data_IF_569374108447
#
_entry.id   IF_569374108447
#
_cell.length_a   1.000
_cell.length_b   1.000
_cell.length_c   1.000
_cell.angle_alpha   90.00
_cell.angle_beta   90.00
_cell.angle_gamma   90.00
#
_symmetry.space_group_name_H-M   'P 1'
#
loop_
_entity.id
_entity.type
_entity.pdbx_description
1 polymer ?
#
# COMPACT_ATOMS: atom_id res chain seq x y z
N UNK A 1 -5.94 -27.93 10.51
CA UNK A 1 -5.30 -27.22 9.43
C UNK A 1 -5.39 -25.88 9.63
N UNK A 2 -4.19 -25.21 9.92
CA UNK A 2 -4.24 -24.16 10.21
C UNK A 2 -4.28 -23.00 9.10
N UNK A 3 -5.71 -22.46 8.86
CA UNK A 3 -6.05 -21.55 7.88
C UNK A 3 -5.12 -20.31 8.25
N UNK A 4 -4.79 -19.88 7.04
CA UNK A 4 -3.92 -18.49 7.04
C UNK A 4 -5.01 -17.45 6.94
N UNK A 5 -4.88 -16.56 7.59
CA UNK A 5 -5.58 -15.79 7.34
C UNK A 5 -5.84 -14.86 6.31
N UNK A 6 -6.30 -14.64 5.18
CA UNK A 6 -6.57 -13.58 4.17
C UNK A 6 -6.20 -12.38 4.35
N UNK A 7 -5.51 -11.85 3.06
CA UNK A 7 -4.22 -10.81 3.43
C UNK A 7 -5.05 -9.48 4.08
N UNK A 8 -6.71 -8.96 3.83
CA UNK A 8 -7.27 -7.92 3.79
C UNK A 8 -7.32 -7.97 5.76
N UNK A 9 -7.37 -9.59 6.38
CA UNK A 9 -7.61 -9.95 7.60
C UNK A 9 -6.12 -9.10 8.19
N UNK A 10 -4.84 -9.49 7.96
CA UNK A 10 -4.12 -9.27 8.60
C UNK A 10 -3.36 -7.69 8.81
N UNK A 11 -4.02 -7.37 7.87
CA UNK A 11 -3.90 -5.68 7.58
C UNK A 11 -5.01 -4.71 8.72
N UNK A 12 -6.00 -5.45 8.67
CA UNK A 12 -6.63 -4.45 9.62
C UNK A 12 -6.23 -4.79 10.75
N UNK A 13 -6.12 -6.30 11.33
CA UNK A 13 -4.98 -6.26 12.59
C UNK A 13 -3.82 -5.77 13.09
N UNK A 14 -3.07 -5.42 11.69
CA UNK A 14 -1.92 -4.14 11.78
C UNK A 14 -2.38 -2.67 11.99
N UNK A 15 -3.86 -2.49 11.70
CA UNK A 15 -4.14 -1.09 12.00
C UNK A 15 -4.73 -0.98 13.17
N UNK A 16 -5.20 -2.14 13.68
CA UNK A 16 -5.62 -2.35 15.07
C UNK A 16 -4.25 -1.93 16.30
N UNK A 17 -3.29 -2.89 15.70
CA UNK A 17 -2.04 -2.47 16.73
C UNK A 17 -1.18 -1.19 16.30
N UNK A 18 -2.05 -0.20 15.99
CA UNK A 18 -1.55 1.22 15.39
C UNK A 18 -0.58 1.42 14.49
N UNK A 19 -0.39 0.40 13.12
CA UNK A 19 -0.02 0.87 12.39
C UNK A 19 -0.76 1.57 11.31
N UNK A 20 -0.17 2.79 10.86
CA UNK A 20 -1.10 3.62 9.66
C UNK A 20 -0.62 3.05 8.50
N UNK A 21 -1.59 3.29 7.78
CA UNK A 21 -1.71 3.04 6.58
C UNK A 21 -3.26 3.18 5.91
N UNK A 22 -3.43 3.84 4.20
CA UNK A 22 -4.18 3.51 3.79
C UNK A 22 -4.22 2.67 2.61
N UNK A 23 -4.81 1.89 2.18
CA UNK A 23 -4.92 0.84 1.02
C UNK A 23 -4.62 1.68 -0.91
N UNK A 24 -4.22 1.69 -1.58
CA UNK A 24 -4.50 1.80 -2.58
C UNK A 24 -4.75 1.73 -3.53
N UNK A 25 -3.58 1.79 -5.16
CA UNK A 25 -3.37 0.70 -6.16
C UNK A 25 -4.75 -0.02 -6.88
N UNK A 26 -4.43 -1.07 -7.22
CA UNK A 26 -5.67 -2.02 -8.00
C UNK A 26 -6.77 -2.08 -6.87
N UNK A 27 -6.44 -2.85 -5.70
CA UNK A 27 -7.27 -2.60 -4.80
C UNK A 27 -8.79 -1.92 -4.50
N UNK A 28 -7.29 -0.62 -4.20
CA UNK A 28 -8.45 0.85 -4.18
C UNK A 28 -9.35 0.96 -5.29
N UNK A 29 -9.01 1.03 -6.59
CA UNK A 29 -9.57 1.20 -7.78
C UNK A 29 -10.72 0.43 -7.69
N UNK A 30 -10.75 -1.14 -7.15
CA UNK A 30 -12.15 -2.02 -7.05
C UNK A 30 -12.66 -1.33 -5.99
N UNK A 31 -11.90 -0.85 -5.20
CA UNK A 31 -13.47 -0.40 -4.02
C UNK A 31 -14.09 0.62 -4.07
N UNK A 32 -13.47 1.36 -5.25
CA UNK A 32 -14.45 2.82 -5.78
C UNK A 32 -15.53 2.47 -6.82
N UNK A 33 -15.61 0.59 -7.23
CA UNK A 33 -16.66 0.28 -8.49
C UNK A 33 -15.64 -0.04 -9.68
N UNK A 34 -14.71 0.21 -9.90
CA UNK A 34 -13.85 -0.43 -11.02
C UNK A 34 -13.50 -1.87 -11.23
N UNK A 35 -14.29 -2.64 -11.40
CA UNK A 35 -13.46 -3.88 -11.03
C UNK A 35 -11.96 -4.38 -11.81
N UNK A 36 -11.08 -4.79 -11.69
CA UNK A 36 -9.37 -4.92 -12.07
C UNK A 36 -9.02 -5.70 -11.11
N UNK A 37 -8.39 -6.64 -12.03
CA UNK A 37 -7.61 -7.82 -11.32
C UNK A 37 -6.53 -7.21 -10.86
N UNK A 38 -5.51 -7.61 -10.28
CA UNK A 38 -4.49 -7.02 -9.35
C UNK A 38 -3.51 -7.86 -8.50
N UNK A 39 -2.28 -8.24 -8.40
CA UNK A 39 -1.73 -9.24 -8.00
C UNK A 39 -0.65 -8.92 -6.44
N UNK A 40 -0.86 -7.69 -6.73
CA UNK A 40 -0.43 -6.87 -5.74
C UNK A 40 -1.21 -6.20 -4.93
N UNK A 41 -0.63 -5.98 -3.54
CA UNK A 41 -0.48 -5.10 -2.44
C UNK A 41 -0.21 -3.86 -2.34
N UNK A 42 -1.11 -2.71 -2.75
CA UNK A 42 -0.46 -1.25 -2.58
C UNK A 42 -0.52 -0.82 -1.61
N UNK A 43 0.05 -0.18 -0.57
CA UNK A 43 -0.36 0.33 0.46
C UNK A 43 0.48 2.21 0.48
N UNK A 44 -0.25 2.96 1.47
CA UNK A 44 0.98 4.05 1.55
C UNK A 44 0.48 4.16 2.99
N UNK A 45 2.17 4.61 3.63
CA UNK A 45 2.30 4.65 5.24
C UNK A 45 3.02 5.96 5.23
N UNK A 46 3.42 6.59 6.22
CA UNK A 46 3.63 7.57 6.81
C UNK A 46 5.36 7.03 7.26
N UNK A 47 6.50 8.32 6.97
CA UNK A 47 7.51 7.70 6.79
C UNK A 47 8.28 7.03 7.73
N UNK A 48 7.61 8.08 8.87
CA UNK A 48 7.67 7.71 10.63
C UNK A 48 7.47 6.39 10.98
N UNK A 49 6.57 5.50 10.13
CA UNK A 49 6.05 3.92 10.24
C UNK A 49 6.82 3.16 9.37
N UNK A 50 8.28 3.23 8.69
CA UNK A 50 8.56 2.80 8.09
C UNK A 50 9.50 1.29 9.05
N UNK A 51 9.99 1.93 9.94
CA UNK A 51 10.08 0.64 11.01
C UNK A 51 9.18 -0.37 11.55
N UNK A 52 8.21 0.14 11.77
CA UNK A 52 7.28 -0.24 12.45
C UNK A 52 6.60 -1.99 11.38
N UNK A 53 6.35 -1.17 10.18
CA UNK A 53 6.48 -1.93 8.83
C UNK A 53 6.93 -2.75 8.17
N UNK A 54 8.26 -3.05 8.29
CA UNK A 54 9.66 -3.91 8.54
C UNK A 54 9.37 -4.80 9.12
N UNK A 55 9.08 -4.48 10.47
CA UNK A 55 9.24 -5.54 11.51
C UNK A 55 7.98 -6.52 11.41
N UNK A 56 6.58 -5.67 11.14
CA UNK A 56 5.65 -6.71 10.76
C UNK A 56 5.79 -7.56 9.24
N UNK A 57 6.33 -6.93 8.65
CA UNK A 57 6.60 -7.56 7.51
C UNK A 57 7.58 -8.64 8.01
N UNK A 58 8.14 -8.22 8.37
CA UNK A 58 9.36 -10.27 8.77
C UNK A 58 8.74 -11.04 9.80
N UNK A 59 7.54 -10.36 10.28
CA UNK A 59 6.93 -11.43 11.42
C UNK A 59 6.16 -11.96 10.53
N UNK A 60 5.62 -11.50 9.53
CA UNK A 60 4.49 -12.24 8.40
C UNK A 60 4.97 -12.75 7.37
N UNK A 61 6.69 -12.96 6.93
CA UNK A 61 7.15 -13.89 6.71
C UNK A 61 7.01 -13.06 4.71
N UNK A 62 7.61 -11.68 5.00
CA UNK A 62 8.07 -10.97 3.97
C UNK A 62 9.35 -10.68 3.90
N UNK A 63 9.70 -10.99 2.72
CA UNK A 63 11.21 -9.76 2.55
C UNK A 63 11.65 -9.33 1.95
N UNK A 64 12.12 -8.31 2.52
CA UNK A 64 12.45 -6.86 1.16
C UNK A 64 13.42 -7.40 0.31
N UNK A 65 12.67 -6.82 -1.03
CA UNK A 65 13.35 -7.25 -2.35
C UNK A 65 13.94 -5.64 -2.83
N UNK A 66 13.26 -4.31 -2.64
CA UNK A 66 13.86 -3.29 -3.04
C UNK A 66 12.74 -2.22 -1.81
N UNK A 67 14.05 -1.40 -1.29
CA UNK A 67 13.96 0.05 -1.02
C UNK A 67 14.26 1.11 -1.93
N UNK A 68 13.29 2.01 -1.90
CA UNK A 68 14.31 3.54 -2.74
C UNK A 68 13.45 4.36 -1.74
N UNK A 69 13.90 5.97 -1.65
CA UNK A 69 13.50 6.83 -1.11
C UNK A 69 11.92 6.77 -0.85
N UNK A 70 11.12 6.79 -2.21
CA UNK A 70 9.90 6.57 -1.89
C UNK A 70 9.34 4.70 -1.83
N UNK A 71 9.78 4.22 -1.97
CA UNK A 71 8.84 2.48 -1.79
C UNK A 71 9.79 1.46 -1.18
N UNK A 72 8.95 0.95 -0.41
CA UNK A 72 9.84 -0.62 -0.15
C UNK A 72 8.72 -1.96 -0.44
N UNK A 73 9.50 -2.70 -1.34
CA UNK A 73 8.91 -3.43 -2.16
C UNK A 73 9.29 -4.96 -1.56
N UNK A 74 7.93 -6.23 -1.39
CA UNK A 74 8.28 -7.31 -0.18
C UNK A 74 7.71 -8.20 -1.68
N UNK A 75 8.13 -9.35 -1.06
CA UNK A 75 7.81 -10.86 -1.52
C UNK A 75 7.42 -11.20 -0.42
N UNK A 76 6.20 -12.10 -0.31
CA UNK A 76 5.64 -13.31 0.23
C UNK A 76 6.93 -14.31 0.41
N UNK A 77 7.69 -15.14 1.05
CA UNK A 77 8.61 -16.39 1.21
C UNK A 77 8.18 -17.38 1.71
N UNK A 78 7.21 -18.25 2.60
CA UNK A 78 6.94 -18.90 2.99
C UNK A 78 5.72 -19.69 2.83
N UNK A 79 4.92 -18.95 1.64
CA UNK A 79 2.91 -19.11 1.33
C UNK A 79 2.82 -18.54 0.39
N UNK A 80 1.93 -18.78 -0.79
CA UNK A 80 1.51 -17.90 -1.53
C UNK A 80 0.35 -17.13 -1.26
N UNK A 81 0.95 -15.46 -1.45
CA UNK A 81 0.44 -14.29 -1.11
C UNK A 81 0.64 -13.28 -1.70
N UNK A 82 -0.13 -12.21 -2.21
CA UNK A 82 0.43 -11.38 -3.01
C UNK A 82 1.53 -10.61 -2.00
N UNK A 83 2.89 -10.06 -3.58
CA UNK A 83 3.40 -8.75 -3.37
C UNK A 83 2.76 -7.86 -1.80
N UNK A 84 3.93 -7.04 -1.36
CA UNK A 84 3.57 -5.66 -0.59
C UNK A 84 4.01 -4.55 -1.40
N UNK A 85 3.29 -3.88 -1.78
CA UNK A 85 4.17 -2.64 -2.14
C UNK A 85 4.00 -1.49 -1.14
N UNK A 86 4.87 -0.46 -0.43
CA UNK A 86 4.66 0.50 0.40
C UNK A 86 4.78 1.67 0.15
N UNK A 87 3.99 2.62 0.00
CA UNK A 87 4.93 3.65 -0.86
C UNK A 87 4.74 5.00 0.34
N UNK A 88 6.04 5.31 0.36
CA UNK A 88 6.24 6.06 1.65
C UNK A 88 5.79 7.70 1.68
N UNK A 89 5.27 8.32 2.95
CA UNK A 89 5.34 9.68 2.37
C UNK A 89 5.36 10.79 3.60
N UNK A 90 5.66 11.75 3.62
CA UNK A 90 5.69 12.62 4.78
C UNK A 90 4.24 12.52 5.73
N UNK A 91 4.54 12.87 6.79
CA UNK A 91 3.47 12.90 7.97
C UNK A 91 2.28 14.04 7.11
N UNK A 92 2.55 15.15 6.66
CA UNK A 92 1.48 16.01 6.52
C UNK A 92 0.79 15.74 4.82
N UNK A 93 1.05 15.03 4.06
CA UNK A 93 0.91 14.16 2.93
C UNK A 93 -0.22 13.24 3.62
N UNK A 94 0.42 12.06 4.43
CA UNK A 94 -0.53 11.09 4.66
C UNK A 94 -1.51 11.72 5.30
N UNK A 95 -1.25 12.44 6.42
CA UNK A 95 -3.01 13.02 6.88
C UNK A 95 -3.76 13.88 6.45
N UNK A 96 -3.50 14.23 4.86
CA UNK A 96 -4.16 14.69 4.01
C UNK A 96 -5.36 13.80 3.61
N UNK A 97 -3.91 12.41 2.93
CA UNK A 97 -5.11 11.56 2.24
C UNK A 97 -5.90 10.97 3.23
N UNK A 98 -5.48 10.46 4.02
CA UNK A 98 -6.77 9.97 5.81
C UNK A 98 -7.65 10.80 5.88
N UNK A 99 -7.56 12.43 5.67
CA UNK A 99 -8.70 13.17 6.35
C UNK A 99 -10.09 12.74 4.71
N UNK A 100 -9.69 12.03 4.14
CA UNK A 100 -10.67 11.73 2.73
C UNK A 100 -10.86 10.51 2.47
N UNK A 101 -10.47 9.79 3.71
CA UNK A 101 -10.27 7.79 3.38
C UNK A 101 -11.98 7.55 3.23
N UNK A 102 -12.18 6.68 2.80
CA UNK A 102 -13.05 5.74 3.15
C UNK A 102 -12.79 4.36 3.13
N UNK A 103 -14.00 3.76 4.39
CA UNK A 103 -13.90 2.79 4.65
C UNK A 103 -14.44 1.53 4.06
N UNK A 104 -13.72 0.17 3.20
CA UNK A 104 -14.44 -0.47 2.16
C UNK A 104 -14.34 -1.75 2.73
N UNK A 105 -15.43 -2.81 2.71
CA UNK A 105 -15.71 -4.29 3.23
C UNK A 105 -15.23 -5.13 1.96
N UNK A 106 -13.96 -5.65 2.75
CA UNK A 106 -13.41 -6.68 1.97
C UNK A 106 -13.24 -8.37 2.44
N UNK A 107 -14.98 -8.43 2.29
CA UNK A 107 -15.41 -10.44 2.64
C UNK A 107 -15.07 -10.04 4.21
N UNK A 108 -16.07 -9.30 4.87
CA UNK A 108 -16.13 -9.21 6.36
C UNK A 108 -15.11 -8.63 6.93
N UNK A 109 -13.87 -7.86 6.00
CA UNK A 109 -12.89 -7.21 6.61
C UNK A 109 -13.06 -5.77 6.23
N UNK A 110 -13.08 -4.72 7.24
CA UNK A 110 -12.88 -3.55 6.66
C UNK A 110 -11.54 -3.08 6.95
N UNK A 111 -11.31 -2.18 5.44
CA UNK A 111 -9.82 -1.67 5.75
C UNK A 111 -9.93 0.07 5.25
N UNK A 112 -9.26 0.80 5.52
CA UNK A 112 -9.11 2.52 5.06
C UNK A 112 -8.57 2.23 3.57
N UNK A 113 -9.22 2.82 2.98
CA UNK A 113 -8.98 2.97 1.20
C UNK A 113 -9.38 4.61 0.76
N UNK A 114 -7.73 4.50 0.29
CA UNK A 114 -7.76 6.28 -0.03
C UNK A 114 -9.10 6.67 -1.58
N UNK A 115 -9.11 8.32 -1.04
CA UNK A 115 -10.29 8.67 -1.94
C UNK A 115 -9.71 8.17 -3.44
N UNK A 116 -10.89 8.25 -3.88
CA UNK A 116 -10.88 7.99 -6.14
C UNK A 116 -10.00 9.31 -6.26
N UNK A 117 -10.54 10.82 -5.97
CA UNK A 117 -9.83 11.51 -6.09
C UNK A 117 -8.28 11.83 -6.20
N UNK A 118 -8.28 11.45 -4.56
CA UNK A 118 -6.65 10.91 -4.18
C UNK A 118 -5.57 10.37 -4.78
N UNK A 119 -6.78 8.52 -5.43
CA UNK A 119 -5.95 8.03 -6.61
C UNK A 119 -5.53 9.08 -7.55
N UNK A 120 -6.70 9.17 -8.41
CA UNK A 120 -6.08 10.00 -9.81
C UNK A 120 -4.62 10.83 -9.35
N UNK A 121 -5.37 11.89 -8.47
CA UNK A 121 -4.01 12.82 -7.89
C UNK A 121 -2.48 11.62 -7.88
N UNK A 122 -2.70 10.78 -7.20
CA UNK A 122 -1.57 9.66 -7.40
C UNK A 122 -0.74 9.42 -8.86
N UNK A 123 -1.95 8.65 -9.04
CA UNK A 123 -1.72 8.55 -10.64
C UNK A 123 -0.62 9.51 -11.36
N UNK A 124 -1.71 10.57 -11.71
CA UNK A 124 -1.37 11.95 -12.73
C UNK A 124 -0.05 12.29 -11.70
N UNK A 125 0.47 12.24 -10.80
CA UNK A 125 1.94 12.47 -9.92
C UNK A 125 2.69 11.74 -10.39
N UNK A 126 2.69 10.19 -10.24
CA UNK A 126 3.74 9.35 -10.71
C UNK A 126 3.98 9.68 -12.44
N UNK A 127 2.86 9.61 -13.24
CA UNK A 127 3.21 9.81 -14.39
C UNK A 127 4.12 11.09 -14.69
N UNK A 128 4.06 12.07 -14.18
CA UNK A 128 4.67 13.41 -14.41
C UNK A 128 6.32 13.06 -13.64
N UNK A 129 6.38 12.71 -12.56
CA UNK A 129 7.54 12.14 -12.04
C UNK A 129 8.44 11.28 -12.96
N UNK A 130 7.85 10.08 -13.55
CA UNK A 130 8.30 9.07 -14.32
C UNK A 130 8.78 9.94 -15.98
N UNK A 131 8.08 10.92 -16.38
CA UNK A 131 8.07 11.73 -17.77
C UNK A 131 9.79 12.79 -17.31
N UNK A 132 10.30 12.92 -16.61
CA UNK A 132 11.40 13.51 -15.79
C UNK A 132 12.77 12.67 -15.64
N UNK A 133 12.16 11.51 -16.02
CA UNK A 133 14.05 10.00 -15.66
C UNK A 133 14.30 9.93 -17.71
N UNK A 134 13.10 10.46 -18.33
CA UNK A 134 13.17 10.08 -20.15
C UNK A 134 14.22 11.33 -20.39
N UNK A 135 14.46 12.30 -19.63
CA UNK A 135 15.13 13.52 -20.25
C UNK A 135 16.83 13.52 -19.45
N UNK A 136 16.85 12.64 -18.80
CA UNK A 136 18.75 12.58 -18.05
C UNK A 136 19.30 11.57 -19.00
N UNK A 137 19.07 10.97 -20.00
CA UNK A 137 19.67 9.80 -20.64
C UNK A 137 19.70 10.01 -22.07
N UNK A 138 20.20 11.80 -22.71
CA UNK A 138 20.42 12.37 -23.59
C UNK A 138 21.28 13.59 -23.50
N UNK A 139 22.10 13.91 -22.58
CA UNK A 139 23.44 14.28 -22.88
C UNK A 139 24.46 13.61 -22.63
#
# INVERSE_FOLDING_TARGET
>A
MNVIPPFPHRLAQAGLQGLPFLLIGGHAVFAHGHPRTTLDVDLIIPESSVSAWKNWAELHHYTLLQETPAFLQFQKTRESGPPLDLMKTDLKTYQLLESEHMKQDFAGTTLPVVSLFHLLALKLHSLKSSSRQLSSDLQ
#
